data_IF_686805643281
#
_entry.id   IF_686805643281
#
_cell.length_a   1.000
_cell.length_b   1.000
_cell.length_c   1.000
_cell.angle_alpha   90.00
_cell.angle_beta   90.00
_cell.angle_gamma   90.00
#
_symmetry.space_group_name_H-M   'P 1'
#
loop_
_entity.id
_entity.type
_entity.pdbx_description
1 polymer ?
#
# COMPACT_ATOMS: atom_id res chain seq x y z
N UNK A 1 -10.12 30.25 -21.74
CA UNK A 1 -9.50 29.43 -20.84
C UNK A 1 -9.05 28.13 -21.42
N UNK A 2 -7.66 28.20 -21.08
CA UNK A 2 -7.02 27.22 -21.80
C UNK A 2 -7.11 26.27 -21.11
N UNK A 3 -6.95 25.02 -21.67
CA UNK A 3 -7.18 23.44 -21.07
C UNK A 3 -5.87 23.18 -20.15
N UNK A 4 -4.99 23.89 -20.08
CA UNK A 4 -3.98 23.70 -19.42
C UNK A 4 -4.40 24.52 -17.79
N UNK A 5 -4.91 25.25 -17.69
CA UNK A 5 -5.25 26.00 -16.39
C UNK A 5 -6.26 25.23 -15.25
N UNK A 6 -7.66 24.50 -16.34
CA UNK A 6 -7.91 23.46 -15.67
C UNK A 6 -7.53 22.42 -15.25
N UNK A 7 -6.82 21.66 -16.35
CA UNK A 7 -5.93 20.49 -15.74
C UNK A 7 -5.08 20.56 -14.04
N UNK A 8 -4.42 22.02 -14.07
CA UNK A 8 -3.25 22.53 -13.20
C UNK A 8 -4.14 22.48 -11.86
N UNK A 9 -5.89 23.14 -12.03
CA UNK A 9 -6.78 23.68 -11.32
C UNK A 9 -7.32 21.83 -10.25
N UNK A 10 -7.43 21.10 -11.01
CA UNK A 10 -7.86 19.37 -10.71
C UNK A 10 -7.17 19.03 -10.19
N UNK A 11 -5.56 18.76 -10.45
CA UNK A 11 -4.80 18.52 -9.81
C UNK A 11 -4.61 18.89 -8.71
N UNK A 12 -4.15 20.26 -8.14
CA UNK A 12 -4.61 20.84 -7.43
C UNK A 12 -5.81 20.64 -5.94
N UNK A 13 -7.13 20.28 -6.74
CA UNK A 13 -7.80 19.83 -5.77
C UNK A 13 -7.98 18.39 -5.26
N UNK A 14 -7.56 17.26 -6.29
CA UNK A 14 -7.05 16.21 -6.25
C UNK A 14 -6.33 16.08 -5.01
N UNK A 15 -4.92 16.54 -4.87
CA UNK A 15 -3.84 17.02 -4.01
C UNK A 15 -4.17 17.52 -2.92
N UNK A 16 -5.04 18.67 -2.67
CA UNK A 16 -5.60 19.09 -1.68
C UNK A 16 -6.60 18.74 -0.48
N UNK A 17 -7.16 17.29 -1.19
CA UNK A 17 -7.81 16.41 -0.32
C UNK A 17 -6.97 15.18 -0.16
N UNK A 18 -6.28 14.75 -0.64
CA UNK A 18 -5.04 13.56 -0.29
C UNK A 18 -5.42 12.18 -1.09
N UNK A 19 -6.31 12.55 -2.16
CA UNK A 19 -6.52 11.77 -3.06
C UNK A 19 -5.55 10.56 -3.68
N UNK A 20 -4.67 11.52 -4.06
CA UNK A 20 -3.70 10.65 -4.62
C UNK A 20 -3.17 9.73 -3.50
N UNK A 21 -2.68 10.44 -2.76
CA UNK A 21 -1.94 9.40 -1.72
C UNK A 21 -2.74 8.18 -1.01
N UNK A 22 -4.24 8.15 -1.56
CA UNK A 22 -5.17 6.93 -0.86
C UNK A 22 -4.93 6.11 -2.37
N UNK A 23 -4.92 6.32 -3.52
CA UNK A 23 -4.80 5.87 -4.74
C UNK A 23 -3.66 4.88 -4.38
N UNK A 24 -2.46 5.74 -4.74
CA UNK A 24 -1.56 4.67 -4.43
C UNK A 24 -1.40 3.88 -3.35
N UNK A 25 -1.94 4.28 -2.60
CA UNK A 25 -1.34 3.24 -0.79
C UNK A 25 -2.59 2.00 -1.43
N UNK A 26 -3.29 2.42 -2.06
CA UNK A 26 -4.59 1.20 -2.79
C UNK A 26 -4.12 0.25 -3.93
N UNK A 27 -2.96 0.94 -4.58
CA UNK A 27 -2.45 0.26 -5.39
C UNK A 27 -1.76 -0.95 -4.72
N UNK A 28 -1.04 -0.62 -3.89
CA UNK A 28 -0.03 -1.14 -3.10
C UNK A 28 -0.31 -2.40 -2.19
N UNK A 29 -1.40 -1.89 -1.38
CA UNK A 29 -2.36 -2.80 -0.91
C UNK A 29 -2.88 -3.76 -2.08
N UNK A 30 -3.56 -3.21 -2.79
CA UNK A 30 -4.20 -4.56 -4.35
C UNK A 30 -2.67 -5.42 -4.57
N UNK A 31 -1.53 -4.75 -4.76
CA UNK A 31 -0.13 -5.94 -4.96
C UNK A 31 0.15 -6.72 -3.87
N UNK A 32 -0.18 -6.24 -2.88
CA UNK A 32 0.15 -7.35 -1.77
C UNK A 32 -0.65 -8.81 -1.27
N UNK A 33 -1.38 -7.99 -1.93
CA UNK A 33 -3.06 -9.20 -1.59
C UNK A 33 -2.76 -9.99 -3.34
N UNK A 34 -2.38 -9.46 -4.31
CA UNK A 34 -2.36 -11.04 -5.19
C UNK A 34 -1.14 -11.45 -4.88
N UNK A 35 -0.14 -11.00 -4.21
CA UNK A 35 1.09 -11.63 -4.22
C UNK A 35 0.47 -12.88 -3.00
N UNK A 36 -0.15 -12.55 -2.25
CA UNK A 36 -0.61 -13.82 -0.79
C UNK A 36 -2.00 -13.44 -0.44
N UNK A 37 -2.68 -14.01 -1.07
CA UNK A 37 -3.72 -13.58 -1.07
C UNK A 37 -5.11 -14.34 -0.04
N UNK A 38 -4.67 -14.98 0.22
CA UNK A 38 -4.79 -16.02 1.87
C UNK A 38 -4.34 -15.42 2.88
N UNK A 39 -2.81 -15.00 3.21
CA UNK A 39 -2.12 -15.21 3.84
C UNK A 39 -2.74 -13.87 5.30
N UNK A 40 -2.88 -12.80 4.29
CA UNK A 40 -3.23 -11.24 5.04
C UNK A 40 -4.32 -10.51 4.14
N UNK A 41 -4.89 -9.57 4.76
CA UNK A 41 -5.40 -8.32 4.10
C UNK A 41 -4.66 -7.18 4.64
N UNK A 42 -4.47 -6.49 3.02
CA UNK A 42 -4.11 -5.40 3.02
C UNK A 42 -4.89 -4.26 3.52
N UNK A 43 -4.45 -3.38 4.52
CA UNK A 43 -5.67 -2.56 5.49
C UNK A 43 -5.31 -1.28 4.32
N UNK A 44 -3.80 -0.92 5.17
CA UNK A 44 -3.51 0.85 4.60
C UNK A 44 -1.82 0.38 4.33
N UNK A 45 -1.70 1.74 3.47
CA UNK A 45 -0.41 2.26 3.78
C UNK A 45 -0.17 3.43 4.30
N UNK A 46 0.43 3.84 4.74
CA UNK A 46 0.15 5.04 5.69
C UNK A 46 1.75 6.29 5.15
N UNK A 47 1.49 7.25 4.89
CA UNK A 47 2.64 8.20 4.45
C UNK A 47 4.06 8.00 4.62
N UNK A 48 4.25 7.51 6.02
CA UNK A 48 6.04 7.50 6.53
C UNK A 48 5.92 5.74 5.59
N UNK A 49 5.47 4.89 4.99
CA UNK A 49 5.74 3.64 4.37
C UNK A 49 5.48 2.80 5.14
N UNK A 50 4.45 2.41 6.48
CA UNK A 50 3.89 1.71 7.01
C UNK A 50 2.77 0.92 6.46
N UNK A 51 3.07 -0.57 6.19
CA UNK A 51 2.12 -1.31 5.21
C UNK A 51 1.21 -2.06 6.74
N UNK A 52 0.11 -1.73 6.92
CA UNK A 52 -0.89 -2.22 7.92
C UNK A 52 -1.90 -3.65 7.10
N UNK A 53 -1.27 -4.54 7.41
CA UNK A 53 -1.74 -6.16 7.31
C UNK A 53 -2.73 -6.23 8.49
N UNK A 54 -3.75 -6.89 8.21
CA UNK A 54 -4.63 -7.84 9.03
C UNK A 54 -4.25 -9.46 7.82
N UNK A 55 -4.16 -10.37 9.54
CA UNK A 55 -3.68 -11.93 9.78
C UNK A 55 -4.41 -12.78 10.74
N UNK A 56 -4.30 -13.85 10.77
CA UNK A 56 -4.84 -14.85 11.72
C UNK A 56 -3.44 -14.83 12.50
N UNK A 57 -3.83 -15.26 13.91
CA UNK A 57 -2.47 -15.63 14.75
C UNK A 57 -2.13 -16.97 14.08
N UNK A 58 -2.28 -17.91 13.65
CA UNK A 58 -2.05 -18.94 13.12
C UNK A 58 -0.81 -18.87 11.68
N UNK A 59 -1.17 -17.73 11.45
CA UNK A 59 -0.70 -17.50 10.03
C UNK A 59 0.43 -16.22 10.67
N UNK A 60 1.33 -16.29 11.49
CA UNK A 60 2.02 -15.76 11.99
C UNK A 60 3.70 -15.64 11.58
N UNK A 61 3.48 -17.18 11.92
CA UNK A 61 4.69 -18.09 11.22
C UNK A 61 5.25 -17.78 9.73
N UNK A 62 4.08 -18.32 9.52
CA UNK A 62 4.05 -18.39 7.58
C UNK A 62 4.71 -17.27 6.88
N UNK A 63 3.77 -15.91 7.94
CA UNK A 63 3.98 -14.31 7.51
C UNK A 63 5.55 -14.08 7.62
N UNK A 64 6.31 -14.32 8.94
CA UNK A 64 7.65 -14.43 9.18
C UNK A 64 8.36 -14.66 8.39
N UNK A 65 7.93 -15.59 7.72
CA UNK A 65 8.89 -16.30 6.70
C UNK A 65 9.36 -15.51 5.41
N UNK A 66 7.94 -14.81 4.96
CA UNK A 66 7.74 -14.06 3.26
C UNK A 66 7.90 -12.90 4.01
N UNK A 67 7.89 -12.57 4.68
CA UNK A 67 7.71 -10.93 5.21
C UNK A 67 9.11 -10.01 4.30
N UNK A 68 10.11 -10.51 4.31
CA UNK A 68 11.56 -9.67 3.48
C UNK A 68 11.38 -9.79 2.41
N UNK A 69 10.74 -11.16 1.67
CA UNK A 69 10.32 -11.30 0.42
C UNK A 69 9.18 -10.09 0.08
N UNK A 70 8.03 -9.97 0.21
CA UNK A 70 6.77 -9.35 0.34
C UNK A 70 7.45 -8.15 0.38
N UNK A 71 8.20 -7.51 1.49
CA UNK A 71 8.26 -6.03 1.22
C UNK A 71 9.64 -5.57 -0.03
N UNK A 72 10.49 -6.56 -0.36
CA UNK A 72 10.89 -6.55 -1.59
C UNK A 72 10.15 -6.74 -2.85
N UNK A 73 9.65 -7.09 -3.04
CA UNK A 73 8.61 -7.58 -4.19
C UNK A 73 7.57 -5.90 -3.84
N UNK A 74 6.89 -5.80 -3.46
CA UNK A 74 6.11 -4.00 -3.30
C UNK A 74 7.11 -3.24 -3.82
N UNK A 75 8.66 -3.33 -2.91
CA UNK A 75 9.54 -1.97 -3.00
C UNK A 75 9.98 -1.79 -4.63
N UNK A 76 10.13 -2.84 -5.22
CA UNK A 76 10.22 -3.50 -6.96
C UNK A 76 9.38 -3.00 -7.22
N UNK A 77 7.66 -3.45 -7.10
CA UNK A 77 6.64 -2.82 -7.75
C UNK A 77 6.38 -0.98 -7.90
N UNK A 78 7.19 -0.88 -6.26
CA UNK A 78 6.99 0.38 -6.05
C UNK A 78 7.92 1.54 -6.79
N UNK A 79 8.86 1.28 -7.03
CA UNK A 79 9.88 1.95 -8.11
C UNK A 79 9.49 1.73 -9.32
N UNK A 80 8.84 0.49 -9.83
CA UNK A 80 8.34 1.06 -11.27
C UNK A 80 7.28 1.54 -11.88
N UNK A 81 6.29 1.75 -10.41
CA UNK A 81 5.44 2.73 -10.82
C UNK A 81 5.33 4.12 -9.89
N UNK A 82 6.35 4.91 -10.05
CA UNK A 82 6.62 6.03 -8.83
C UNK A 82 5.87 5.81 -7.82
N UNK A 83 5.71 5.14 -6.88
CA UNK A 83 5.21 4.64 -5.61
C UNK A 83 5.82 4.85 -4.49
N UNK A 84 5.43 5.24 -3.48
CA UNK A 84 6.09 5.30 -1.97
C UNK A 84 6.42 4.02 -1.35
N UNK A 85 7.75 3.80 -1.22
CA UNK A 85 8.54 2.63 -0.65
C UNK A 85 7.77 2.36 0.95
N UNK A 86 7.55 1.07 0.77
CA UNK A 86 7.06 0.04 1.91
C UNK A 86 8.51 0.27 3.16
N UNK A 87 8.35 0.67 4.67
CA UNK A 87 9.91 1.02 5.48
C UNK A 87 9.46 -0.11 6.56
N UNK A 88 8.17 -0.42 6.57
CA UNK A 88 7.68 -1.36 8.17
C UNK A 88 6.48 -1.74 6.93
N UNK A 89 6.28 -2.99 8.52
CA UNK A 89 5.23 -3.90 8.14
C UNK A 89 4.43 -3.63 9.83
N UNK A 90 3.37 -3.52 9.53
CA UNK A 90 2.42 -3.50 11.10
C UNK A 90 1.43 -4.05 10.70
N UNK A 91 1.31 -5.38 11.90
CA UNK A 91 0.21 -6.34 12.04
C UNK A 91 -0.69 -6.18 13.27
N UNK A 92 -2.07 -6.60 12.28
CA UNK A 92 -3.03 -6.83 13.46
C UNK A 92 -3.71 -8.11 13.04
N UNK A 93 -3.91 -8.55 14.52
CA UNK A 93 -4.70 -9.98 14.37
C UNK A 93 -6.14 -9.96 14.88
N UNK A 94 -6.35 -10.25 13.68
CA UNK A 94 -7.68 -10.97 13.74
C UNK A 94 -8.29 -11.73 14.59
N UNK A 95 -9.21 -11.66 15.90
CA UNK A 95 -9.76 -12.67 16.66
C UNK A 95 -11.44 -12.84 16.26
N UNK A 96 -11.14 -14.37 15.93
CA UNK A 96 -12.16 -14.81 15.24
C UNK A 96 -12.10 -16.47 15.75
#
# INVERSE_FOLDING_TARGET
MTWQKTETVLKRRINQHGLTDMVQAGRICAKAEELYPKLFRAVSVRKNGTLHLELDQKDVLEFKMIEGKLVAALNQFAEKEELPQINRVRLTFIEK
#
